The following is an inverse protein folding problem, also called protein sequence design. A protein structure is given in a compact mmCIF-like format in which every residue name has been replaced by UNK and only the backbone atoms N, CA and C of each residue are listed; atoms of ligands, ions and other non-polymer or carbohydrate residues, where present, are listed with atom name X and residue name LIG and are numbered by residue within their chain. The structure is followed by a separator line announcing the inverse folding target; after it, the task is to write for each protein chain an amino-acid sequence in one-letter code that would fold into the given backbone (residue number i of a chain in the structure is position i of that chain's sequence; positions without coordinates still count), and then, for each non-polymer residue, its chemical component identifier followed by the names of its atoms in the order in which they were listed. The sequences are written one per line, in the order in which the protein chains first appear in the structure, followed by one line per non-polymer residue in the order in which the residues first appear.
data_IF_251069868654
#
_entry.id   IF_251069868654
#
_cell.length_a   1.000
_cell.length_b   1.000
_cell.length_c   1.000
_cell.angle_alpha   90.00
_cell.angle_beta   90.00
_cell.angle_gamma   90.00
#
_symmetry.space_group_name_H-M   'P 1'
#
loop_
_entity.id
_entity.type
_entity.pdbx_description
1 polymer ?
#
# COMPACT_ATOMS: atom_id res chain seq x y z
N UNK A 1 -27.70 43.30 14.58
CA UNK A 1 -28.55 42.02 13.45
C UNK A 1 -27.07 40.89 14.12
N UNK A 2 -28.19 39.67 14.81
CA UNK A 2 -27.38 38.63 14.92
C UNK A 2 -26.10 38.37 13.76
N UNK A 3 -25.09 37.98 13.64
CA UNK A 3 -23.94 37.70 13.12
C UNK A 3 -24.38 36.09 12.64
N UNK A 4 -24.78 35.85 11.44
CA UNK A 4 -25.46 34.58 10.83
C UNK A 4 -24.38 34.11 11.35
N UNK A 5 -24.47 32.62 12.10
CA UNK A 5 -23.57 31.72 12.52
C UNK A 5 -23.22 30.89 10.91
N UNK A 6 -22.45 31.58 10.22
CA UNK A 6 -22.06 30.31 8.96
C UNK A 6 -21.67 28.96 9.66
N UNK A 7 -22.56 28.13 9.43
CA UNK A 7 -22.68 26.51 9.60
C UNK A 7 -21.03 26.07 9.33
N UNK A 8 -19.89 26.20 10.49
CA UNK A 8 -18.86 25.60 9.77
C UNK A 8 -19.56 24.48 9.52
N UNK A 9 -18.43 24.01 8.60
CA UNK A 9 -19.13 22.83 7.35
C UNK A 9 -18.54 21.40 8.19
N UNK A 10 -19.05 20.89 8.67
CA UNK A 10 -18.81 19.73 9.45
C UNK A 10 -18.15 18.74 8.64
N UNK A 11 -17.72 18.99 7.47
CA UNK A 11 -16.82 18.49 6.39
C UNK A 11 -15.79 17.96 6.80
N UNK A 12 -15.65 16.50 7.43
CA UNK A 12 -14.76 15.50 7.89
C UNK A 12 -13.40 15.94 7.20
N UNK A 13 -13.69 16.33 5.85
CA UNK A 13 -11.97 16.53 5.42
C UNK A 13 -11.81 17.95 4.89
N UNK A 14 -12.34 19.11 5.56
CA UNK A 14 -12.13 20.32 5.31
C UNK A 14 -10.75 20.39 6.30
N UNK A 15 -9.79 21.34 5.83
CA UNK A 15 -8.48 21.58 6.01
C UNK A 15 -8.42 22.06 7.54
N UNK A 16 -9.94 23.16 7.73
CA UNK A 16 -9.84 23.56 9.77
C UNK A 16 -10.05 22.07 10.47
N UNK A 17 -10.70 20.84 9.88
CA UNK A 17 -11.25 19.79 10.89
C UNK A 17 -10.51 18.99 10.84
N UNK A 18 -9.30 19.17 11.55
CA UNK A 18 -8.45 17.76 11.93
C UNK A 18 -9.45 16.58 12.94
N UNK A 19 -9.30 15.24 11.97
CA UNK A 19 -9.55 14.51 13.03
C UNK A 19 -9.18 13.05 13.52
N UNK A 20 -8.79 13.08 14.40
CA UNK A 20 -8.33 12.10 15.07
C UNK A 20 -9.13 10.56 15.32
N UNK A 21 -8.26 9.08 14.76
CA UNK A 21 -8.66 7.74 14.66
C UNK A 21 -8.35 7.38 16.03
N UNK A 22 -9.54 6.79 16.53
CA UNK A 22 -9.05 5.05 17.38
C UNK A 22 -9.25 4.52 16.50
N UNK A 23 -7.89 3.26 16.06
CA UNK A 23 -8.14 1.97 15.14
C UNK A 23 -8.45 1.01 15.75
N UNK A 24 -9.44 0.08 15.48
CA UNK A 24 -9.66 -0.75 15.78
C UNK A 24 -9.08 -2.04 14.80
N UNK A 25 -8.51 -2.88 15.43
CA UNK A 25 -8.65 -4.09 14.54
C UNK A 25 -10.17 -4.79 14.30
N UNK A 26 -10.38 -5.34 12.70
CA UNK A 26 -11.34 -6.14 12.61
C UNK A 26 -11.49 -7.32 12.71
N UNK A 27 -11.32 -7.67 14.19
CA UNK A 27 -11.40 -8.53 14.78
C UNK A 27 -12.34 -8.49 15.89
N UNK A 28 -13.21 -10.02 15.79
CA UNK A 28 -14.45 -9.74 17.39
C UNK A 28 -13.50 -10.05 18.60
N UNK A 29 -14.00 -9.29 19.39
CA UNK A 29 -13.90 -9.28 20.81
C UNK A 29 -14.33 -10.34 21.69
N UNK A 30 -14.39 -11.27 21.81
CA UNK A 30 -15.37 -12.12 22.23
C UNK A 30 -15.42 -12.15 23.71
N UNK A 31 -14.05 -11.01 24.77
CA UNK A 31 -14.26 -10.57 26.08
C UNK A 31 -14.96 -9.42 25.76
N UNK A 32 -15.13 -8.24 25.04
CA UNK A 32 -15.77 -7.33 25.10
C UNK A 32 -17.26 -7.06 25.54
N UNK A 33 -17.14 -6.29 26.65
CA UNK A 33 -18.66 -6.31 27.70
C UNK A 33 -19.87 -6.65 27.14
N UNK A 34 -20.12 -5.47 26.05
CA UNK A 34 -21.51 -4.96 25.14
C UNK A 34 -21.62 -6.32 24.10
N UNK A 35 -20.94 -7.19 23.82
CA UNK A 35 -20.98 -8.13 22.51
C UNK A 35 -22.04 -9.10 22.24
N UNK A 36 -22.70 -9.13 23.92
CA UNK A 36 -24.06 -9.66 23.89
C UNK A 36 -25.17 -8.86 23.34
N UNK A 37 -25.09 -7.38 22.91
CA UNK A 37 -25.74 -6.64 22.83
C UNK A 37 -25.81 -6.33 20.91
N UNK A 38 -24.60 -7.06 20.56
CA UNK A 38 -24.56 -7.27 19.42
C UNK A 38 -25.65 -8.65 18.67
N UNK A 39 -25.54 -9.12 19.36
CA UNK A 39 -26.71 -10.26 19.09
C UNK A 39 -27.70 -9.95 18.29
N UNK A 40 -28.68 -8.97 18.85
CA UNK A 40 -29.77 -8.22 18.02
C UNK A 40 -29.56 -8.03 16.71
N UNK A 41 -28.48 -7.99 16.22
CA UNK A 41 -27.87 -7.70 14.93
C UNK A 41 -27.62 -8.39 14.03
N UNK A 42 -27.78 -9.48 14.26
CA UNK A 42 -27.40 -11.10 13.94
C UNK A 42 -25.51 -11.23 14.36
N UNK A 43 -25.20 -10.49 14.87
CA UNK A 43 -23.88 -10.84 14.85
C UNK A 43 -23.59 -12.40 15.62
N UNK A 44 -22.68 -12.86 15.77
CA UNK A 44 -21.82 -13.90 15.70
C UNK A 44 -20.41 -13.86 15.93
N UNK A 45 -19.99 -15.30 16.83
CA UNK A 45 -18.31 -15.51 16.97
C UNK A 45 -17.91 -16.51 16.44
N UNK A 46 -16.79 -16.81 15.19
CA UNK A 46 -16.43 -18.23 15.23
C UNK A 46 -15.69 -18.59 16.43
N UNK A 47 -16.22 -19.78 16.85
CA UNK A 47 -15.51 -20.52 17.11
C UNK A 47 -15.07 -21.71 17.17
N UNK A 48 -13.85 -21.97 17.65
CA UNK A 48 -12.63 -23.34 17.59
C UNK A 48 -13.16 -24.07 18.55
N UNK A 49 -12.42 -24.94 19.00
CA UNK A 49 -12.60 -25.70 19.78
C UNK A 49 -12.94 -25.02 21.58
N UNK A 50 -12.98 -23.96 21.96
CA UNK A 50 -12.28 -23.42 23.05
C UNK A 50 -13.19 -22.08 23.53
N UNK A 51 -14.77 -22.11 22.62
CA UNK A 51 -15.58 -21.29 23.03
C UNK A 51 -16.16 -21.47 24.20
N UNK A 52 -16.71 -22.70 24.55
CA UNK A 52 -17.41 -22.63 26.10
C UNK A 52 -16.51 -21.85 27.46
N UNK A 53 -15.55 -21.40 27.29
CA UNK A 53 -14.53 -20.90 27.82
C UNK A 53 -14.95 -19.13 28.21
N UNK A 54 -15.80 -18.99 27.50
CA UNK A 54 -16.34 -17.57 27.13
C UNK A 54 -17.36 -17.23 27.53
N UNK A 55 -17.89 -18.12 28.31
CA UNK A 55 -19.14 -17.78 29.48
C UNK A 55 -20.49 -17.61 28.09
N UNK A 56 -21.46 -17.04 28.37
CA UNK A 56 -22.94 -17.08 27.78
C UNK A 56 -22.30 -16.31 26.11
N UNK A 57 -21.26 -15.28 26.26
CA UNK A 57 -20.55 -15.27 25.29
C UNK A 57 -20.58 -16.48 24.08
N UNK A 58 -19.70 -17.51 24.53
CA UNK A 58 -19.76 -19.07 23.64
C UNK A 58 -20.96 -19.60 23.56
N UNK A 59 -21.70 -19.60 23.84
CA UNK A 59 -23.01 -20.56 23.49
C UNK A 59 -23.66 -20.32 22.39
N UNK A 60 -24.52 -21.34 22.08
CA UNK A 60 -25.15 -21.07 20.51
C UNK A 60 -26.27 -19.97 20.67
N UNK A 61 -26.41 -20.02 19.28
CA UNK A 61 -27.36 -18.44 19.24
C UNK A 61 -28.86 -18.84 20.12
N UNK A 62 -29.12 -20.55 19.65
CA UNK A 62 -30.56 -20.66 19.98
C UNK A 62 -30.26 -21.09 22.36
N UNK A 63 -29.46 -20.83 22.33
CA UNK A 63 -29.16 -20.85 23.86
C UNK A 63 -28.70 -19.32 24.64
N UNK A 64 -29.37 -17.75 23.46
CA UNK A 64 -29.09 -17.01 23.63
C UNK A 64 -27.35 -16.06 24.05
N UNK A 65 -26.76 -17.49 23.64
CA UNK A 65 -25.05 -16.77 23.26
C UNK A 65 -24.77 -16.33 21.64
N UNK A 66 -23.33 -16.80 21.60
CA UNK A 66 -22.97 -15.69 20.07
C UNK A 66 -22.24 -16.29 19.43
N UNK A 67 -22.05 -18.21 19.71
CA UNK A 67 -21.30 -18.60 18.81
C UNK A 67 -22.12 -18.73 17.81
N UNK A 68 -21.24 -18.69 16.36
CA UNK A 68 -21.84 -18.51 14.86
C UNK A 68 -22.21 -20.15 14.53
N UNK A 69 -22.82 -20.84 14.02
CA UNK A 69 -23.27 -22.00 13.81
C UNK A 69 -22.46 -22.71 12.55
N UNK A 70 -22.30 -23.82 12.80
CA UNK A 70 -21.01 -24.48 12.29
C UNK A 70 -20.94 -24.73 10.83
N UNK A 71 -22.20 -24.62 10.13
CA UNK A 71 -22.16 -24.57 8.82
C UNK A 71 -22.21 -23.28 8.02
N UNK A 72 -21.21 -22.19 8.01
CA UNK A 72 -21.41 -21.13 7.52
C UNK A 72 -21.15 -21.06 5.82
N UNK A 73 -21.73 -20.21 5.35
CA UNK A 73 -21.53 -20.13 3.79
C UNK A 73 -20.00 -19.15 4.15
N UNK A 74 -19.22 -18.95 3.08
CA UNK A 74 -18.09 -18.05 3.07
C UNK A 74 -18.92 -16.71 2.86
N UNK A 75 -18.39 -15.86 3.97
CA UNK A 75 -18.67 -14.46 3.52
C UNK A 75 -20.05 -14.41 4.44
N UNK A 76 -20.70 -15.16 5.42
CA UNK A 76 -21.19 -15.23 6.31
C UNK A 76 -21.07 -13.62 7.26
N UNK A 77 -22.33 -12.55 6.82
CA UNK A 77 -22.26 -11.28 7.35
C UNK A 77 -22.51 -11.46 8.90
N UNK A 78 -22.33 -12.76 9.70
CA UNK A 78 -22.87 -12.27 11.32
C UNK A 78 -21.43 -12.56 12.02
N UNK A 79 -19.93 -12.30 11.57
CA UNK A 79 -18.83 -11.63 12.56
C UNK A 79 -19.08 -10.73 13.31
N UNK A 80 -19.56 -9.28 12.91
CA UNK A 80 -19.29 -8.17 13.61
C UNK A 80 -18.01 -7.35 13.64
N UNK A 81 -17.42 -7.51 13.03
CA UNK A 81 -15.70 -7.64 13.52
C UNK A 81 -15.86 -5.85 13.98
N UNK A 82 -14.67 -5.44 15.09
CA UNK A 82 -15.11 -4.01 15.09
C UNK A 82 -15.24 -3.30 16.08
N UNK A 83 -17.09 -3.88 15.93
CA UNK A 83 -18.11 -3.37 16.45
C UNK A 83 -18.27 -3.28 18.09
N UNK A 84 -17.89 -4.53 18.53
CA UNK A 84 -18.02 -4.49 19.86
C UNK A 84 -17.05 -3.71 20.84
N UNK A 85 -15.55 -3.85 20.31
CA UNK A 85 -14.59 -2.56 20.20
C UNK A 85 -15.19 -0.87 20.44
N UNK A 86 -15.65 -0.83 19.24
CA UNK A 86 -16.06 0.46 19.18
C UNK A 86 -17.54 0.50 19.92
N UNK A 87 -18.52 -0.10 20.30
CA UNK A 87 -19.54 0.09 21.50
C UNK A 87 -18.80 0.40 22.20
N UNK A 88 -17.86 -0.79 22.83
CA UNK A 88 -17.76 -0.46 24.48
C UNK A 88 -17.00 1.10 24.47
N UNK A 89 -15.61 1.34 23.59
CA UNK A 89 -15.11 2.66 23.68
C UNK A 89 -16.31 3.64 23.88
N UNK A 90 -17.69 3.48 22.91
CA UNK A 90 -18.03 4.77 22.88
C UNK A 90 -19.05 4.63 24.32
N UNK A 91 -19.53 3.73 24.76
CA UNK A 91 -20.46 3.93 26.39
C UNK A 91 -19.44 3.65 26.91
N UNK A 92 -17.90 3.82 27.18
CA UNK A 92 -16.83 4.00 28.20
C UNK A 92 -16.65 6.04 27.78
N UNK A 93 -16.83 6.78 26.39
CA UNK A 93 -16.62 7.36 25.99
C UNK A 93 -17.99 8.44 26.76
N UNK A 94 -19.33 7.63 27.07
CA UNK A 94 -20.50 8.57 27.19
C UNK A 94 -20.41 8.38 29.19
N UNK A 95 -20.00 7.66 29.34
CA UNK A 95 -19.77 6.96 31.20
C UNK A 95 -18.41 6.44 31.34
N UNK A 96 -17.73 8.20 31.47
CA UNK A 96 -16.06 7.20 31.59
C UNK A 96 -16.05 6.55 32.85
N UNK A 97 -17.27 6.86 34.05
CA UNK A 97 -17.16 6.11 34.94
C UNK A 97 -17.32 4.34 34.92
N UNK A 98 -18.07 4.19 34.32
CA UNK A 98 -18.87 2.43 33.88
C UNK A 98 -17.10 1.81 33.62
N UNK A 99 -15.65 2.39 33.40
CA UNK A 99 -14.85 1.92 33.53
C UNK A 99 -13.83 2.04 34.27
N UNK A 100 -14.39 2.93 35.49
CA UNK A 100 -13.11 3.67 36.40
C UNK A 100 -12.04 4.73 36.23
N UNK A 101 -12.78 5.45 34.91
CA UNK A 101 -12.42 6.41 34.24
C UNK A 101 -12.52 8.12 34.65
N UNK A 102 -11.76 8.78 35.05
CA UNK A 102 -12.24 10.13 35.07
C UNK A 102 -11.40 11.26 34.63
N UNK A 103 -11.84 11.63 33.44
CA UNK A 103 -10.92 12.93 32.54
C UNK A 103 -10.75 13.75 33.14
N UNK A 104 -9.61 14.44 33.47
CA UNK A 104 -8.97 15.75 34.09
C UNK A 104 -8.89 17.00 33.17
N UNK A 105 -9.59 16.78 32.06
CA UNK A 105 -9.57 17.95 31.16
C UNK A 105 -10.67 17.94 30.96
N UNK A 106 -11.22 19.78 31.36
CA UNK A 106 -12.80 19.84 31.26
C UNK A 106 -12.97 20.13 29.68
N UNK A 107 -14.03 19.82 29.06
CA UNK A 107 -14.59 20.19 27.99
C UNK A 107 -14.21 18.81 27.01
N UNK A 108 -13.56 17.50 27.74
CA UNK A 108 -13.02 16.66 26.83
C UNK A 108 -14.34 15.90 25.89
N UNK A 109 -15.31 15.86 26.22
CA UNK A 109 -16.71 15.19 25.97
C UNK A 109 -16.79 16.38 24.05
N UNK A 110 -16.27 17.24 24.64
CA UNK A 110 -16.82 17.80 23.17
C UNK A 110 -15.95 17.89 22.04
N UNK A 111 -14.78 17.51 22.92
CA UNK A 111 -13.25 17.18 22.33
C UNK A 111 -13.48 16.13 21.58
N UNK A 112 -14.15 15.06 21.93
CA UNK A 112 -14.47 13.68 21.65
C UNK A 112 -14.90 13.81 20.19
N UNK A 113 -16.05 14.30 21.10
CA UNK A 113 -17.30 14.41 19.55
C UNK A 113 -16.91 15.33 18.48
N UNK A 114 -16.15 16.37 18.47
CA UNK A 114 -15.69 17.18 17.82
C UNK A 114 -14.58 16.96 16.76
N UNK A 115 -13.82 15.93 17.49
CA UNK A 115 -12.49 15.65 16.57
C UNK A 115 -11.99 14.14 16.84
N UNK A 116 -12.71 13.49 17.00
CA UNK A 116 -12.61 12.08 16.83
C UNK A 116 -13.85 11.18 16.18
N UNK A 117 -13.58 10.48 15.18
CA UNK A 117 -13.65 9.98 14.42
C UNK A 117 -14.28 8.37 14.82
N UNK A 118 -14.75 7.24 14.77
CA UNK A 118 -14.13 5.56 14.88
C UNK A 118 -13.35 5.22 13.69
N UNK A 119 -12.58 4.59 13.93
CA UNK A 119 -11.90 4.02 12.71
C UNK A 119 -11.34 2.11 12.96
N UNK A 120 -11.46 1.46 11.81
CA UNK A 120 -11.03 0.16 11.71
C UNK A 120 -10.31 -0.19 10.91
N UNK A 121 -9.18 -1.28 10.86
CA UNK A 121 -8.79 -1.94 9.86
C UNK A 121 -8.90 -3.24 9.37
N UNK A 122 -9.55 -3.16 7.94
CA UNK A 122 -10.38 -4.15 7.46
C UNK A 122 -9.85 -5.02 6.25
N UNK A 123 -9.77 -6.45 6.48
CA UNK A 123 -8.97 -6.58 5.36
C UNK A 123 -9.74 -8.17 4.44
N UNK A 124 -10.87 -7.13 3.72
CA UNK A 124 -11.90 -7.89 3.58
C UNK A 124 -12.48 -6.68 1.97
N UNK A 125 -13.09 -7.41 1.05
CA UNK A 125 -14.12 -6.60 0.07
C UNK A 125 -14.70 -5.98 0.36
N UNK A 126 -15.52 -4.88 -0.04
CA UNK A 126 -16.25 -4.03 0.13
C UNK A 126 -17.93 -4.81 0.40
N UNK A 127 -18.12 -5.58 -0.26
CA UNK A 127 -19.50 -6.40 0.10
C UNK A 127 -19.60 -7.15 1.15
N UNK A 128 -18.18 -7.56 1.45
CA UNK A 128 -18.17 -8.26 3.40
C UNK A 128 -18.40 -6.58 4.00
N UNK A 129 -17.42 -5.86 3.81
CA UNK A 129 -17.67 -4.22 4.41
C UNK A 129 -19.02 -4.25 4.92
N UNK A 130 -19.58 -3.83 3.37
CA UNK A 130 -21.21 -3.44 3.59
C UNK A 130 -21.92 -4.07 4.80
N UNK A 131 -21.96 -5.21 4.70
CA UNK A 131 -22.94 -6.58 4.97
C UNK A 131 -22.26 -6.27 6.82
N UNK A 132 -20.88 -6.96 6.91
CA UNK A 132 -20.73 -6.74 8.31
C UNK A 132 -20.67 -6.18 9.24
N UNK A 133 -20.18 -4.97 8.41
CA UNK A 133 -19.78 -3.74 9.44
C UNK A 133 -20.95 -2.43 9.25
N UNK A 134 -20.81 -2.11 8.03
CA UNK A 134 -21.21 -0.94 7.53
C UNK A 134 -22.85 -0.79 8.14
N UNK A 135 -23.72 -1.69 7.41
CA UNK A 135 -25.24 -1.86 7.79
C UNK A 135 -25.28 -1.87 9.17
N UNK A 136 -24.63 -2.60 10.08
CA UNK A 136 -24.63 -2.87 11.27
C UNK A 136 -24.26 -1.80 12.22
N UNK A 137 -23.16 -1.05 11.71
CA UNK A 137 -23.07 0.35 12.67
C UNK A 137 -23.52 1.39 12.13
N UNK A 138 -24.99 1.42 11.56
CA UNK A 138 -25.49 2.13 11.04
C UNK A 138 -26.66 2.09 12.34
N UNK A 139 -26.72 0.67 12.59
CA UNK A 139 -28.00 0.10 13.63
C UNK A 139 -27.25 0.06 15.50
N UNK A 140 -26.22 0.75 15.58
CA UNK A 140 -25.49 0.95 17.03
C UNK A 140 -26.70 1.62 17.51
N UNK A 141 -26.79 1.36 18.90
CA UNK A 141 -27.67 2.30 20.16
C UNK A 141 -27.03 4.02 19.82
N UNK A 142 -25.90 4.32 19.33
CA UNK A 142 -25.33 5.27 19.25
C UNK A 142 -26.06 6.05 17.77
N UNK A 143 -26.63 5.50 16.73
CA UNK A 143 -27.02 5.95 15.48
C UNK A 143 -28.17 5.18 14.95
N UNK A 144 -28.74 4.30 15.79
CA UNK A 144 -30.10 3.78 14.91
C UNK A 144 -31.10 4.80 15.19
N UNK A 145 -31.16 6.14 16.11
CA UNK A 145 -32.27 7.03 16.30
C UNK A 145 -31.17 8.54 15.60
N UNK A 146 -30.39 8.08 15.19
CA UNK A 146 -29.46 9.52 14.68
C UNK A 146 -29.32 9.99 13.34
N UNK A 147 -30.69 11.21 12.91
CA UNK A 147 -30.52 11.21 11.71
C UNK A 147 -29.12 10.82 10.83
N UNK A 148 -28.85 10.72 9.78
CA UNK A 148 -27.98 10.70 8.51
C UNK A 148 -26.64 11.47 8.80
N UNK A 149 -27.13 12.77 8.72
CA UNK A 149 -26.16 13.97 9.01
C UNK A 149 -25.59 13.81 10.15
N UNK A 150 -26.45 13.46 11.44
CA UNK A 150 -25.96 13.70 12.80
C UNK A 150 -25.21 12.37 13.35
N UNK A 151 -24.92 10.80 12.37
CA UNK A 151 -24.65 9.72 12.85
C UNK A 151 -22.86 9.70 12.93
N UNK A 152 -22.51 9.37 13.85
CA UNK A 152 -20.96 9.21 14.11
C UNK A 152 -20.43 8.56 12.91
N UNK A 153 -19.59 9.34 12.37
CA UNK A 153 -18.81 8.87 11.06
C UNK A 153 -17.71 7.69 11.18
N UNK A 154 -17.86 7.49 10.50
CA UNK A 154 -16.09 5.79 10.63
C UNK A 154 -15.69 6.18 9.44
N UNK A 155 -14.34 5.75 9.64
CA UNK A 155 -13.47 5.40 8.64
C UNK A 155 -12.64 3.81 8.68
N UNK A 156 -12.14 3.54 7.44
CA UNK A 156 -11.31 2.52 6.83
C UNK A 156 -9.92 2.84 7.37
N UNK A 157 -9.08 2.64 8.42
CA UNK A 157 -7.86 2.81 8.52
C UNK A 157 -6.66 2.11 7.32
N UNK A 158 -6.95 0.84 7.18
CA UNK A 158 -6.19 -0.14 6.26
C UNK A 158 -7.47 -0.97 5.45
N UNK A 159 -7.29 -0.63 4.33
CA UNK A 159 -8.39 -1.37 3.19
C UNK A 159 -7.69 -2.63 2.28
N UNK A 160 -8.25 -3.85 2.39
CA UNK A 160 -7.57 -4.51 1.56
C UNK A 160 -8.07 -5.65 1.65
N UNK A 161 -8.04 -6.64 0.48
CA UNK A 161 -7.91 -8.24 0.54
C UNK A 161 -7.30 -8.70 0.11
N UNK A 162 -5.86 -9.77 0.61
CA UNK A 162 -5.03 -10.18 0.45
C UNK A 162 -5.39 -10.86 -1.45
N UNK A 163 -6.32 -11.74 -1.65
CA UNK A 163 -6.94 -12.23 -2.74
C UNK A 163 -7.08 -11.31 -3.84
N UNK A 164 -7.69 -10.34 -3.60
CA UNK A 164 -8.24 -8.99 -4.52
C UNK A 164 -6.92 -8.25 -4.58
N UNK A 165 -6.08 -7.97 -3.98
CA UNK A 165 -5.20 -7.41 -4.12
C UNK A 165 -3.97 -7.73 -5.14
N UNK A 166 -3.97 -9.04 -5.41
CA UNK A 166 -3.47 -10.28 -6.66
C UNK A 166 -4.36 -10.46 -7.73
N UNK A 167 -5.33 -9.47 -7.53
CA UNK A 167 -6.37 -9.57 -9.12
C UNK A 167 -6.27 -8.20 -9.75
N UNK A 168 -5.61 -7.59 -10.50
CA UNK A 168 -6.07 -6.11 -10.92
C UNK A 168 -7.41 -5.73 -11.12
N UNK A 169 -7.95 -6.77 -11.65
CA UNK A 169 -9.38 -6.57 -12.53
C UNK A 169 -10.19 -6.54 -11.25
N UNK A 170 -10.38 -7.49 -10.15
CA UNK A 170 -10.96 -7.43 -9.06
C UNK A 170 -10.79 -6.40 -8.21
N UNK A 171 -9.83 -5.99 -8.09
CA UNK A 171 -9.48 -5.26 -7.08
C UNK A 171 -10.04 -3.82 -7.94
N UNK A 172 -10.03 -3.28 -8.92
CA UNK A 172 -10.66 -2.28 -9.47
C UNK A 172 -12.05 -2.06 -9.23
N UNK A 173 -12.82 -3.59 -9.51
CA UNK A 173 -14.26 -3.84 -9.11
C UNK A 173 -14.07 -3.63 -7.65
N UNK A 174 -13.40 -3.26 -6.90
CA UNK A 174 -13.72 -3.83 -5.31
C UNK A 174 -13.78 -2.15 -4.94
N UNK A 175 -12.60 -1.83 -5.97
CA UNK A 175 -12.51 -0.17 -5.13
C UNK A 175 -13.38 0.90 -5.64
N UNK A 176 -13.87 0.67 -6.91
CA UNK A 176 -15.18 0.98 -7.03
C UNK A 176 -16.65 0.50 -6.16
N UNK A 177 -16.96 -0.16 -5.77
CA UNK A 177 -18.06 -0.66 -4.81
C UNK A 177 -17.59 -0.22 -3.46
N UNK A 178 -16.15 -0.02 -2.79
CA UNK A 178 -15.83 0.91 -1.87
C UNK A 178 -16.07 2.03 -1.85
N UNK A 179 -15.82 2.84 -3.16
CA UNK A 179 -16.13 4.12 -3.47
C UNK A 179 -17.36 4.73 -3.48
N UNK A 180 -18.19 3.53 -3.85
CA UNK A 180 -19.95 3.68 -3.97
C UNK A 180 -20.52 3.89 -2.33
N UNK A 181 -19.94 2.93 -1.56
CA UNK A 181 -20.13 3.37 0.00
C UNK A 181 -19.84 4.35 0.63
N UNK A 182 -18.77 4.63 0.30
CA UNK A 182 -18.19 6.39 0.66
C UNK A 182 -19.47 7.32 0.49
N UNK A 183 -19.40 7.25 -1.07
CA UNK A 183 -20.75 8.23 -1.88
C UNK A 183 -21.81 8.28 -1.26
N UNK A 184 -22.48 6.83 -0.88
CA UNK A 184 -23.81 6.71 -0.65
C UNK A 184 -24.29 7.40 1.19
N UNK A 185 -24.37 8.69 1.11
CA UNK A 185 -24.93 9.71 2.40
C UNK A 185 -25.95 9.31 2.69
N UNK A 186 -26.84 7.84 3.07
CA UNK A 186 -27.39 7.39 3.94
C UNK A 186 -26.72 6.34 4.66
N UNK A 187 -25.27 6.69 4.66
CA UNK A 187 -24.64 5.65 5.86
C UNK A 187 -24.05 6.69 6.50
N UNK A 188 -23.25 5.77 7.64
CA UNK A 188 -22.30 7.06 8.26
C UNK A 188 -20.25 6.31 7.59
N UNK A 189 -20.60 5.82 7.02
CA UNK A 189 -18.99 5.64 6.08
C UNK A 189 -18.26 6.79 5.63
N UNK A 190 -17.17 7.57 5.64
CA UNK A 190 -16.67 8.52 4.89
C UNK A 190 -15.42 8.29 4.77
N UNK A 191 -14.76 6.97 4.74
CA UNK A 191 -13.62 6.84 3.48
C UNK A 191 -13.10 5.51 4.31
N UNK A 192 -11.82 5.56 3.06
CA UNK A 192 -10.83 4.12 3.52
C UNK A 192 -9.73 4.53 3.50
N UNK A 193 -8.97 4.21 3.73
CA UNK A 193 -6.96 4.02 2.99
C UNK A 193 -6.84 2.93 2.00
N UNK A 194 -6.60 2.79 1.10
CA UNK A 194 -5.88 1.86 0.80
C UNK A 194 -4.40 1.52 1.25
N UNK A 195 -4.18 0.71 1.85
CA UNK A 195 -2.94 0.12 2.24
C UNK A 195 -1.93 -0.48 1.28
N UNK A 196 -0.73 -0.71 1.57
CA UNK A 196 0.39 0.49 1.49
C UNK A 196 0.27 1.14 0.07
N UNK A 197 0.96 2.48 0.30
CA UNK A 197 1.71 2.89 -0.89
C UNK A 197 3.12 1.64 -1.22
N UNK A 198 3.79 1.41 -0.46
CA UNK A 198 4.85 0.59 -0.65
C UNK A 198 5.09 -0.61 0.30
N UNK A 199 5.29 -1.92 -0.71
CA UNK A 199 5.81 -2.89 0.15
C UNK A 199 6.55 -2.88 1.98
N UNK A 200 5.35 -2.82 2.67
CA UNK A 200 6.39 -3.11 3.96
C UNK A 200 7.38 -4.50 4.01
N UNK A 201 8.16 -4.31 3.91
CA UNK A 201 9.20 -5.56 4.11
C UNK A 201 9.56 -5.68 5.49
N UNK A 202 9.43 -4.97 6.47
CA UNK A 202 9.49 -5.18 7.44
C UNK A 202 8.40 -6.25 8.13
N UNK A 203 7.18 -6.01 7.54
CA UNK A 203 5.84 -7.37 8.40
C UNK A 203 6.89 -8.88 7.58
N UNK A 204 5.91 -9.66 8.61
CA UNK A 204 6.09 -10.72 9.20
C UNK A 204 6.59 -11.49 7.38
N UNK A 205 6.85 -12.53 7.29
CA UNK A 205 7.43 -13.25 5.73
C UNK A 205 8.37 -14.71 5.95
N UNK A 206 8.23 -15.40 6.52
CA UNK A 206 8.49 -17.13 6.98
C UNK A 206 9.46 -16.99 5.61
N UNK A 207 8.98 -16.67 4.57
CA UNK A 207 10.37 -17.42 3.44
C UNK A 207 10.51 -15.75 2.23
N UNK A 208 11.36 -14.75 3.20
CA UNK A 208 11.71 -13.65 2.70
C UNK A 208 12.42 -13.63 0.95
N UNK A 209 12.67 -14.94 1.05
CA UNK A 209 14.33 -15.05 -0.30
C UNK A 209 12.84 -15.82 -1.46
N UNK A 210 11.98 -16.12 -0.80
CA UNK A 210 11.01 -16.53 -1.46
C UNK A 210 9.94 -15.27 -2.21
N UNK A 211 9.25 -14.34 -1.48
CA UNK A 211 9.17 -13.09 -1.56
C UNK A 211 9.67 -12.61 -2.69
N UNK A 212 10.97 -12.47 -2.33
CA UNK A 212 11.94 -11.49 -4.39
C UNK A 212 11.78 -12.46 -5.51
N UNK A 213 12.15 -14.04 -4.72
CA UNK A 213 11.36 -14.60 -6.38
C UNK A 213 9.96 -14.66 -6.51
N UNK A 214 8.92 -14.61 -6.15
CA UNK A 214 7.33 -14.28 -6.34
C UNK A 214 7.16 -13.09 -6.54
N UNK A 215 8.09 -12.41 -6.31
CA UNK A 215 7.77 -10.84 -7.10
C UNK A 215 8.42 -11.03 -8.45
N UNK A 216 9.22 -11.46 -9.09
CA UNK A 216 9.99 -11.22 -10.05
C UNK A 216 9.10 -12.44 -10.89
N UNK A 217 8.24 -13.62 -10.52
CA UNK A 217 7.95 -14.65 -11.44
C UNK A 217 6.28 -14.08 -11.32
N UNK A 218 5.72 -13.36 -10.48
CA UNK A 218 4.30 -12.78 -10.11
C UNK A 218 4.35 -11.80 -10.90
N UNK A 219 5.00 -11.20 -11.75
CA UNK A 219 5.29 -9.90 -12.72
C UNK A 219 3.35 -9.61 -13.76
N UNK A 220 3.51 -10.69 -14.25
CA UNK A 220 2.60 -10.71 -15.24
C UNK A 220 1.19 -11.82 -14.50
N UNK A 221 1.40 -12.51 -14.04
CA UNK A 221 0.45 -13.63 -13.82
C UNK A 221 0.28 -13.92 -11.61
N UNK A 222 0.10 -12.74 -10.90
CA UNK A 222 0.22 -12.93 -9.51
C UNK A 222 -0.73 -13.82 -8.89
N UNK A 223 -1.84 -14.29 -9.59
CA UNK A 223 -2.94 -15.32 -9.58
C UNK A 223 -2.04 -17.06 -9.45
N UNK A 224 -1.44 -16.94 -10.46
CA UNK A 224 -0.58 -18.50 -10.62
C UNK A 224 0.06 -19.03 -9.66
N UNK A 225 0.64 -18.03 -9.45
CA UNK A 225 1.74 -18.04 -8.67
C UNK A 225 1.41 -18.55 -6.87
N UNK A 226 2.05 -19.15 -6.31
CA UNK A 226 1.79 -19.62 -4.84
C UNK A 226 2.31 -18.61 -4.04
N UNK A 227 1.71 -17.96 -3.36
CA UNK A 227 1.91 -16.71 -2.06
C UNK A 227 3.27 -17.31 -1.71
N UNK A 228 4.35 -17.17 -0.99
CA UNK A 228 5.15 -17.33 0.26
C UNK A 228 4.67 -17.72 1.28
N UNK A 229 4.86 -18.52 1.95
CA UNK A 229 4.45 -18.95 3.21
C UNK A 229 4.33 -17.47 4.15
N UNK A 230 3.15 -16.99 5.12
CA UNK A 230 3.39 -15.93 6.26
C UNK A 230 3.77 -14.29 5.29
N UNK A 231 3.45 -14.32 3.55
CA UNK A 231 3.87 -12.99 3.17
C UNK A 231 2.48 -12.32 2.47
N UNK A 232 1.35 -12.95 3.16
CA UNK A 232 0.40 -12.29 3.11
C UNK A 232 0.39 -10.45 3.25
N UNK A 233 1.19 -9.91 3.99
CA UNK A 233 0.73 -8.56 4.65
C UNK A 233 1.88 -7.79 3.25
N UNK A 234 2.70 -8.48 2.54
CA UNK A 234 3.36 -7.92 1.84
C UNK A 234 2.66 -7.57 0.33
N UNK A 235 1.48 -8.02 0.02
CA UNK A 235 0.82 -8.14 -0.98
C UNK A 235 -0.03 -6.96 -1.19
N UNK A 236 -0.15 -6.09 0.56
CA UNK A 236 -1.01 -4.51 0.28
C UNK A 236 -0.22 -3.47 -0.50
N UNK A 237 1.04 -3.39 -0.35
CA UNK A 237 2.34 -2.63 -1.49
C UNK A 237 1.90 -2.99 -2.58
N UNK A 238 1.49 -1.30 -3.12
CA UNK A 238 1.12 -1.16 -4.23
C UNK A 238 2.52 -1.31 -5.15
N UNK A 239 3.85 -0.40 -4.39
CA UNK A 239 5.23 -0.27 -5.40
C UNK A 239 5.99 -1.54 -4.20
N UNK A 240 6.75 -1.98 -5.37
CA UNK A 240 7.79 -2.69 -4.76
C UNK A 240 9.07 -1.87 -4.89
N UNK A 241 10.84 -1.95 -4.39
CA UNK A 241 11.64 -1.54 -4.78
C UNK A 241 12.11 -1.39 -5.97
N UNK A 242 12.30 -0.81 -6.77
CA UNK A 242 13.28 -0.68 -7.92
C UNK A 242 15.47 -1.13 -7.74
N UNK A 243 15.75 -1.39 -8.47
CA UNK A 243 17.35 -1.70 -8.15
C UNK A 243 18.05 -0.26 -8.09
N UNK A 244 17.48 0.97 -8.71
CA UNK A 244 17.91 1.88 -8.69
C UNK A 244 17.86 2.92 -7.71
N UNK A 245 19.04 3.44 -7.22
CA UNK A 245 18.83 4.18 -5.92
C UNK A 245 18.82 5.70 -6.43
N UNK A 246 17.40 6.34 -5.49
CA UNK A 246 17.17 7.79 -6.02
C UNK A 246 17.80 8.96 -5.05
N UNK A 247 18.42 8.45 -3.91
CA UNK A 247 18.97 9.13 -2.52
C UNK A 247 19.18 8.36 -1.63
N UNK A 248 19.85 9.00 -0.38
CA UNK A 248 19.93 8.10 0.97
C UNK A 248 18.88 8.75 1.63
N UNK A 249 18.56 8.01 3.11
CA UNK A 249 17.87 9.03 4.16
C UNK A 249 18.91 9.78 4.96
N UNK A 250 18.63 10.91 5.55
CA UNK A 250 19.00 11.69 6.92
C UNK A 250 19.02 10.24 7.77
N UNK A 251 19.97 10.69 8.96
CA UNK A 251 20.02 10.13 10.24
C UNK A 251 18.22 10.30 10.61
N UNK A 252 17.80 9.01 11.05
CA UNK A 252 16.77 8.55 11.34
C UNK A 252 16.85 8.73 13.01
N UNK A 253 15.51 9.61 13.75
CA UNK A 253 15.60 9.50 15.02
C UNK A 253 15.91 8.54 16.48
N UNK A 254 15.74 7.38 15.87
CA UNK A 254 16.34 5.68 16.25
C UNK A 254 17.03 5.20 16.22
N UNK A 255 17.75 5.72 15.12
CA UNK A 255 19.14 5.09 14.26
C UNK A 255 19.70 6.17 13.63
N UNK A 256 19.71 7.30 14.20
CA UNK A 256 20.79 8.40 13.50
C UNK A 256 22.15 8.01 12.82
N UNK A 257 22.45 7.41 13.39
CA UNK A 257 24.24 7.00 12.77
C UNK A 257 23.68 5.92 11.59
N UNK A 258 22.62 5.56 11.22
CA UNK A 258 22.80 4.71 9.88
C UNK A 258 21.72 5.81 8.64
N UNK A 259 22.26 5.90 7.85
CA UNK A 259 21.52 6.30 6.14
C UNK A 259 21.54 4.90 5.63
N UNK A 260 20.04 5.18 5.48
CA UNK A 260 19.79 4.45 4.34
C UNK A 260 19.19 4.54 2.81
N UNK A 261 19.57 3.42 2.17
CA UNK A 261 19.50 4.13 0.47
C UNK A 261 17.84 3.90 0.34
N UNK A 262 17.81 5.35 -0.78
CA UNK A 262 16.22 5.23 -1.24
C UNK A 262 16.09 4.75 -2.64
N UNK A 263 15.34 3.47 -2.99
CA UNK A 263 15.07 2.98 -3.94
C UNK A 263 14.12 4.08 -4.78
N UNK A 264 14.06 4.16 -6.23
CA UNK A 264 12.97 3.70 -6.72
C UNK A 264 11.92 2.73 -6.31
N UNK A 265 11.01 3.28 -7.04
CA UNK A 265 9.63 2.31 -6.83
C UNK A 265 8.87 1.28 -8.08
N UNK A 266 8.68 0.60 -8.24
CA UNK A 266 8.58 0.14 -8.98
C UNK A 266 6.88 -0.93 -8.68
N UNK A 267 5.87 -1.13 -10.34
CA UNK A 267 4.45 -1.78 -9.29
C UNK A 267 4.72 -3.16 -8.53
N UNK A 268 4.32 -3.46 -7.64
CA UNK A 268 4.89 -4.99 -7.17
C UNK A 268 4.60 -6.13 -8.48
N UNK A 269 3.59 -5.95 -8.91
CA UNK A 269 2.86 -6.31 -10.58
C UNK A 269 2.40 -5.12 -11.04
N UNK A 270 2.10 -5.83 -12.32
CA UNK A 270 1.39 -5.12 -13.63
C UNK A 270 -0.11 -4.99 -13.42
N UNK A 271 -0.27 -3.64 -13.86
CA UNK A 271 -1.94 -3.29 -13.39
C UNK A 271 -2.60 -3.11 -12.26
N UNK A 272 -1.65 -3.17 -10.97
CA UNK A 272 -2.21 -3.00 -9.93
C UNK A 272 -2.69 -1.20 -8.96
N UNK A 273 -1.59 -0.63 -9.61
CA UNK A 273 -1.51 0.92 -9.49
C UNK A 273 -2.64 1.50 -10.43
N UNK A 274 -2.60 0.98 -11.49
CA UNK A 274 -3.68 1.21 -12.50
C UNK A 274 -5.40 0.89 -12.50
N UNK A 275 -5.35 -0.20 -11.32
CA UNK A 275 -6.74 -0.14 -10.79
C UNK A 275 -7.03 0.23 -9.64
N UNK A 276 -5.92 1.06 -9.03
CA UNK A 276 -6.07 1.73 -7.78
C UNK A 276 -6.37 3.33 -8.15
N UNK A 277 -5.18 3.91 -8.98
CA UNK A 277 -5.38 4.99 -9.77
C UNK A 277 -6.85 5.40 -10.73
N UNK A 278 -7.64 4.23 -11.20
CA UNK A 278 -8.75 4.08 -11.83
C UNK A 278 -10.23 4.19 -10.50
N UNK A 279 -9.91 3.70 -9.69
CA UNK A 279 -10.79 4.09 -8.33
C UNK A 279 -10.90 5.60 -7.89
N UNK A 280 -9.53 5.67 -7.65
CA UNK A 280 -9.13 7.06 -6.98
C UNK A 280 -9.81 8.74 -8.40
N UNK A 281 -9.83 8.17 -9.47
CA UNK A 281 -9.23 9.43 -10.55
C UNK A 281 -8.50 10.24 -10.59
N UNK A 282 -7.10 9.04 -10.15
CA UNK A 282 -5.71 9.72 -10.70
C UNK A 282 -5.08 9.50 -12.21
N UNK A 283 -4.01 9.13 -11.90
CA UNK A 283 -2.81 8.89 -12.46
C UNK A 283 -1.83 7.75 -12.09
N UNK A 284 -1.36 6.85 -12.41
CA UNK A 284 -0.34 5.63 -12.29
C UNK A 284 1.36 6.26 -12.45
N UNK A 285 2.28 6.72 -11.54
CA UNK A 285 3.77 7.08 -12.06
C UNK A 285 4.32 6.78 -13.45
N UNK A 286 5.12 7.16 -13.97
CA UNK A 286 5.87 6.14 -15.20
C UNK A 286 7.25 5.71 -14.18
N UNK A 287 7.07 4.19 -14.11
CA UNK A 287 8.10 3.61 -13.47
C UNK A 287 9.12 2.74 -14.06
N UNK A 288 8.87 2.72 -15.52
CA UNK A 288 9.56 2.01 -16.57
C UNK A 288 11.31 1.95 -16.30
N UNK A 289 11.83 2.67 -16.23
CA UNK A 289 13.15 3.11 -15.24
C UNK A 289 13.34 1.94 -14.12
N UNK A 290 11.95 1.92 -13.14
CA UNK A 290 12.52 1.46 -12.20
C UNK A 290 12.28 -0.13 -12.34
N UNK A 291 11.22 -0.46 -13.13
CA UNK A 291 10.90 -1.92 -13.43
C UNK A 291 12.46 -2.38 -14.20
N UNK A 292 13.04 -1.70 -15.26
CA UNK A 292 13.86 -1.94 -15.61
C UNK A 292 15.29 -2.25 -15.15
N UNK A 293 15.36 -1.55 -14.28
CA UNK A 293 16.75 -0.98 -13.29
C UNK A 293 17.88 -0.67 -14.09
N UNK A 294 18.93 -1.18 -13.54
CA UNK A 294 20.49 -1.02 -14.09
C UNK A 294 20.48 -1.79 -15.46
N UNK A 295 20.26 -2.91 -15.53
CA UNK A 295 20.25 -3.85 -16.93
C UNK A 295 19.68 -3.09 -18.11
N UNK A 296 18.92 -2.16 -18.15
CA UNK A 296 18.90 -1.33 -19.21
C UNK A 296 19.68 -0.57 -19.43
N UNK A 297 20.47 -0.31 -18.75
CA UNK A 297 21.87 0.77 -18.94
C UNK A 297 21.05 2.02 -19.24
N UNK A 298 20.88 2.62 -18.30
CA UNK A 298 20.21 3.93 -18.33
C UNK A 298 21.33 4.75 -17.84
N UNK A 299 21.04 6.22 -18.46
CA UNK A 299 21.90 7.18 -18.03
C UNK A 299 22.55 7.94 -16.79
N UNK A 300 23.57 7.38 -16.03
CA UNK A 300 23.86 7.36 -14.74
C UNK A 300 23.81 8.57 -14.72
N UNK A 301 23.89 9.40 -13.48
CA UNK A 301 23.63 10.81 -13.14
C UNK A 301 24.47 10.84 -11.54
N UNK A 302 24.90 11.46 -11.64
CA UNK A 302 25.52 11.71 -10.00
C UNK A 302 24.78 13.16 -9.09
N UNK A 303 24.29 12.90 -8.31
CA UNK A 303 23.27 13.64 -7.62
C UNK A 303 23.38 13.50 -6.16
N UNK A 304 23.46 14.80 -5.06
CA UNK A 304 23.47 14.67 -4.05
C UNK A 304 22.56 13.85 -3.06
N UNK A 305 22.97 13.11 -2.19
CA UNK A 305 22.23 12.65 -0.78
C UNK A 305 21.72 13.79 -0.49
N UNK A 306 19.75 13.34 -0.15
CA UNK A 306 19.20 14.34 0.08
C UNK A 306 18.76 14.17 1.76
N UNK A 307 19.62 13.02 2.48
CA UNK A 307 19.93 12.67 3.40
C UNK A 307 20.55 13.61 4.69
N UNK A 308 21.71 13.77 4.82
CA UNK A 308 22.42 14.78 6.14
C UNK A 308 22.99 16.38 5.23
N UNK A 309 22.50 17.37 5.60
CA UNK A 309 23.65 18.32 5.23
C UNK A 309 24.76 18.42 5.36
N UNK A 310 25.19 18.10 6.45
CA UNK A 310 27.10 18.19 6.73
C UNK A 310 27.70 17.29 5.56
N UNK A 311 27.48 16.17 5.58
CA UNK A 311 28.14 15.70 4.81
C UNK A 311 27.82 16.21 3.54
N UNK A 312 26.63 16.91 3.13
CA UNK A 312 26.50 17.47 1.56
C UNK A 312 27.32 18.37 1.40
N UNK A 313 27.94 19.58 2.58
CA UNK A 313 28.70 20.79 2.70
C UNK A 313 29.88 20.39 2.01
N UNK A 314 30.62 19.65 3.19
CA UNK A 314 31.71 19.04 2.73
C UNK A 314 32.32 18.08 1.72
N UNK A 315 31.46 17.47 1.03
CA UNK A 315 31.66 17.05 -0.32
C UNK A 315 31.33 17.83 -1.39
N UNK A 316 30.27 19.06 -1.52
CA UNK A 316 30.15 19.66 -2.61
C UNK A 316 31.74 20.83 -2.84
N UNK A 317 32.45 21.15 -1.07
CA UNK A 317 33.42 22.00 -1.34
C UNK A 317 34.82 21.29 -2.16
N UNK A 318 34.60 19.96 -1.36
CA UNK A 318 35.82 19.08 -1.89
C UNK A 318 35.34 19.06 -3.78
N UNK A 319 34.32 18.87 -3.93
CA UNK A 319 34.23 18.64 -5.45
C UNK A 319 34.54 20.15 -6.07
N UNK A 320 34.11 21.16 -5.31
CA UNK A 320 34.40 22.71 -6.37
C UNK A 320 36.33 22.73 -6.26
N UNK A 321 36.85 22.33 -5.19
CA UNK A 321 38.24 22.15 -5.27
C UNK A 321 39.00 21.51 -6.07
N UNK A 322 38.21 20.41 -6.80
CA UNK A 322 38.69 19.29 -7.30
C UNK A 322 38.41 19.62 -9.13
N UNK A 323 37.14 20.28 -9.28
CA UNK A 323 37.09 20.70 -10.28
C UNK A 323 37.81 22.17 -10.72
N UNK A 324 38.27 23.02 -9.69
CA UNK A 324 39.24 23.94 -9.90
C UNK A 324 40.56 23.67 -9.95
N UNK A 325 41.43 22.73 -9.42
CA UNK A 325 42.49 22.12 -10.17
C UNK A 325 42.21 21.38 -11.41
N UNK A 326 40.98 20.89 -11.92
CA UNK A 326 41.06 20.84 -13.52
C UNK A 326 40.60 21.76 -14.16
N UNK A 327 40.84 23.35 -13.88
CA UNK A 327 40.30 24.07 -14.40
C UNK A 327 38.97 24.44 -15.19
N UNK A 328 38.35 23.96 -14.16
CA UNK A 328 36.93 24.60 -14.17
C UNK A 328 35.97 25.39 -13.25
N UNK A 329 35.77 25.83 -13.00
CA UNK A 329 34.49 26.68 -12.04
C UNK A 329 33.56 25.77 -12.01
N UNK A 330 33.07 25.66 -10.80
CA UNK A 330 32.07 24.50 -10.45
C UNK A 330 30.93 25.73 -10.15
N UNK A 331 30.49 26.82 -10.73
CA UNK A 331 29.63 27.47 -11.09
C UNK A 331 29.17 27.52 -12.15
N UNK A 332 30.56 27.49 -13.53
CA UNK A 332 30.06 27.37 -14.74
C UNK A 332 28.45 26.90 -15.45
N UNK A 333 28.19 27.77 -15.76
CA UNK A 333 26.73 27.49 -15.90
C UNK A 333 25.49 26.81 -15.69
N UNK A 334 25.80 26.99 -14.29
CA UNK A 334 24.58 26.92 -13.56
C UNK A 334 23.45 27.71 -13.95
N UNK A 335 22.29 27.01 -14.14
CA UNK A 335 20.99 27.98 -13.82
C UNK A 335 20.57 28.60 -12.53
N UNK A 336 20.37 30.00 -12.69
CA UNK A 336 19.57 30.63 -11.57
C UNK A 336 18.77 30.03 -10.77
N UNK A 337 17.62 29.49 -11.21
CA UNK A 337 16.91 28.42 -10.35
C UNK A 337 17.54 27.22 -9.70
N UNK A 338 18.90 26.95 -9.65
CA UNK A 338 19.59 26.14 -9.22
C UNK A 338 20.49 26.92 -8.33
N UNK A 339 20.73 27.99 -8.10
CA UNK A 339 21.56 28.71 -7.27
C UNK A 339 21.61 28.76 -5.88
N UNK A 340 20.00 29.26 -5.20
CA UNK A 340 19.63 29.44 -4.53
C UNK A 340 19.76 28.05 -3.59
N UNK A 341 20.10 27.28 -3.98
CA UNK A 341 19.27 25.54 -3.07
C UNK A 341 20.79 24.52 -3.32
N UNK A 342 21.69 24.38 -1.37
CA UNK A 342 22.40 23.78 -1.34
C UNK A 342 22.30 22.02 -2.09
N UNK A 343 20.82 21.75 -2.34
CA UNK A 343 20.77 20.42 -2.98
C UNK A 343 20.78 20.22 -4.71
N UNK A 344 20.07 21.01 -5.15
CA UNK A 344 20.26 21.38 -6.55
C UNK A 344 21.73 21.94 -7.20
N UNK A 345 22.47 23.03 -6.54
CA UNK A 345 23.66 23.74 -6.70
C UNK A 345 25.01 22.14 -6.45
N UNK A 346 24.93 21.61 -5.27
CA UNK A 346 25.43 19.73 -5.42
C UNK A 346 25.28 18.88 -6.31
N UNK A 347 24.02 18.74 -6.67
CA UNK A 347 23.34 18.25 -7.87
C UNK A 347 24.56 18.68 -9.48
N UNK A 348 24.25 20.15 -9.24
CA UNK A 348 25.61 20.65 -10.43
C UNK A 348 27.00 20.01 -10.48
N UNK A 349 27.03 20.60 -9.45
CA UNK A 349 28.79 20.34 -9.19
C UNK A 349 29.10 18.82 -9.17
N UNK A 350 28.12 17.87 -8.68
CA UNK A 350 28.84 16.53 -8.29
C UNK A 350 28.57 16.10 -10.05
N UNK A 351 27.28 16.05 -10.37
CA UNK A 351 27.02 15.72 -12.44
C UNK A 351 28.65 16.35 -13.09
N UNK A 352 29.31 17.09 -13.28
CA UNK A 352 29.84 18.37 -13.51
C UNK A 352 31.22 17.07 -13.19
N UNK A 353 31.47 17.07 -12.35
CA UNK A 353 33.11 16.07 -11.77
C UNK A 353 33.05 14.87 -12.60
N UNK A 354 31.14 13.68 -12.24
CA UNK A 354 31.38 12.62 -12.52
C UNK A 354 31.55 12.32 -14.50
N UNK A 355 30.56 14.05 -14.80
CA UNK A 355 30.74 13.44 -16.43
C UNK A 355 32.61 13.91 -16.75
N UNK A 356 33.28 14.46 -15.86
CA UNK A 356 34.60 14.47 -16.17
C UNK A 356 35.35 13.43 -15.98
N UNK A 357 34.99 12.73 -14.77
CA UNK A 357 35.99 11.37 -14.18
C UNK A 357 35.06 9.93 -14.25
N UNK A 358 33.96 10.00 -15.31
CA UNK A 358 33.92 8.95 -15.71
C UNK A 358 34.21 8.07 -16.60
N UNK A 359 34.72 6.71 -16.20
CA UNK A 359 35.62 5.59 -16.98
C UNK A 359 36.93 5.46 -16.26
N UNK A 360 37.29 6.79 -15.60
CA UNK A 360 38.88 6.46 -14.73
C UNK A 360 38.63 5.27 -13.53
N UNK A 361 37.41 5.06 -12.96
CA UNK A 361 36.70 4.07 -11.69
C UNK A 361 34.98 4.18 -11.96
N UNK A 362 34.58 3.12 -10.92
CA UNK A 362 32.94 2.84 -11.23
C UNK A 362 32.31 3.88 -10.68
N UNK A 363 31.21 3.73 -11.21
CA UNK A 363 30.20 5.27 -11.27
C UNK A 363 30.26 5.43 -9.54
N UNK A 364 29.95 4.34 -8.57
CA UNK A 364 29.83 4.68 -7.24
C UNK A 364 30.74 5.45 -6.43
N UNK A 365 32.37 5.06 -6.67
CA UNK A 365 33.19 5.35 -6.16
C UNK A 365 33.31 6.74 -6.32
N UNK A 366 33.20 7.34 -8.14
CA UNK A 366 33.54 8.43 -8.35
C UNK A 366 32.23 9.44 -7.69
N UNK A 367 30.75 9.28 -7.42
CA UNK A 367 29.65 9.94 -6.65
C UNK A 367 29.93 9.45 -5.65
N UNK A 368 30.79 9.28 -4.82
CA UNK A 368 30.60 8.72 -2.91
C UNK A 368 30.62 10.03 -2.84
N UNK A 369 31.82 10.86 -2.43
CA UNK A 369 32.04 12.43 -2.16
C UNK A 369 32.28 12.14 -0.42
N UNK A 370 32.39 11.23 0.13
CA UNK A 370 31.83 10.76 1.59
C UNK A 370 30.97 10.48 2.00
N UNK A 371 29.88 9.90 1.58
CA UNK A 371 28.30 9.71 1.06
C UNK A 371 27.39 10.34 0.57
N UNK A 372 28.19 12.12 0.40
CA UNK A 372 27.12 13.15 0.08
C UNK A 372 26.62 12.86 -1.36
N UNK A 373 27.12 12.13 -2.06
CA UNK A 373 26.61 12.05 -3.46
C UNK A 373 25.86 10.33 -3.82
N UNK A 374 25.20 9.96 -5.33
CA UNK A 374 24.51 9.18 -4.92
C UNK A 374 24.16 8.75 -6.55
N UNK A 375 24.39 8.11 -7.25
CA UNK A 375 24.35 7.41 -8.39
C UNK A 375 22.80 6.79 -8.93
N UNK A 376 22.56 7.58 -9.63
CA UNK A 376 21.26 7.78 -10.29
C UNK A 376 20.40 7.54 -11.27
N UNK A 377 19.79 6.87 -11.99
CA UNK A 377 19.45 7.14 -13.50
C UNK A 377 17.92 7.84 -13.32
N UNK A 378 17.31 8.99 -12.07
CA UNK A 378 15.99 9.65 -11.98
C UNK A 378 16.36 10.85 -10.91
N UNK A 379 17.41 11.72 -11.87
CA UNK A 379 17.41 12.63 -10.83
C UNK A 379 16.57 13.72 -10.73
N UNK A 380 16.04 14.62 -9.37
CA UNK A 380 14.38 15.37 -9.08
C UNK A 380 14.72 16.51 -9.80
N UNK A 381 15.90 16.74 -10.71
CA UNK A 381 16.11 18.43 -11.36
C UNK A 381 17.20 17.93 -12.07
N UNK A 382 16.58 17.57 -13.40
CA UNK A 382 16.87 16.96 -14.78
C UNK A 382 17.99 18.73 -15.39
N UNK A 383 17.15 19.45 -15.15
CA UNK A 383 17.84 20.96 -15.16
C UNK A 383 18.90 21.38 -14.80
N UNK A 384 19.34 21.00 -13.62
CA UNK A 384 20.43 21.38 -12.32
C UNK A 384 21.23 20.08 -12.46
N UNK A 385 21.47 19.34 -13.47
CA UNK A 385 22.50 18.93 -14.03
C UNK A 385 23.59 19.00 -14.75
N UNK A 386 24.89 19.64 -14.73
CA UNK A 386 25.61 19.88 -15.66
C UNK A 386 25.91 18.28 -16.83
N UNK A 387 24.99 18.22 -17.87
CA UNK A 387 25.08 17.41 -18.90
C UNK A 387 25.36 17.99 -19.94
N UNK A 388 26.50 17.83 -20.43
CA UNK A 388 26.70 17.68 -21.76
C UNK A 388 25.50 17.64 -22.60
N UNK A 389 25.35 18.74 -23.14
CA UNK A 389 24.29 18.36 -24.21
C UNK A 389 24.60 18.11 -25.20
N UNK A 390 24.41 16.94 -25.42
CA UNK A 390 25.02 16.35 -26.86
C UNK A 390 24.29 17.42 -27.77
N UNK A 391 25.36 18.01 -28.49
CA UNK A 391 24.32 18.97 -29.42
C UNK A 391 22.91 18.38 -30.06
N UNK A 392 21.60 19.00 -29.75
CA UNK A 392 20.71 18.94 -29.97
C UNK A 392 20.02 18.02 -31.28
N UNK A 393 20.58 16.42 -30.97
CA UNK A 393 19.92 15.66 -31.85
C UNK A 393 18.87 16.29 -32.74
N UNK A 394 18.64 17.02 -33.55
CA UNK A 394 18.00 17.34 -34.44
C UNK A 394 16.48 16.37 -34.63
N UNK A 395 15.48 16.33 -33.59
CA UNK A 395 14.70 15.66 -33.57
C UNK A 395 13.67 16.07 -34.67
N UNK A 396 13.45 15.86 -36.34
CA UNK A 396 12.75 15.91 -37.15
C UNK A 396 11.39 15.45 -36.40
N UNK A 397 10.92 16.90 -36.22
CA UNK A 397 9.15 16.82 -35.59
C UNK A 397 8.66 15.87 -36.52
N UNK A 398 8.40 14.90 -35.83
CA UNK A 398 7.38 14.40 -36.73
C UNK A 398 6.04 15.09 -36.58
N UNK A 399 5.82 15.55 -38.18
CA UNK A 399 4.26 15.90 -38.38
C UNK A 399 2.99 15.65 -37.98
N UNK A 400 2.50 17.16 -37.49
CA UNK A 400 0.70 16.85 -36.66
C UNK A 400 0.17 15.53 -37.54
N UNK A 401 0.01 14.38 -36.28
CA UNK A 401 -1.02 13.72 -37.25
C UNK A 401 -2.24 13.99 -36.91
N UNK A 402 -2.92 14.67 -38.34
CA UNK A 402 -4.56 15.39 -38.25
C UNK A 402 -5.75 14.50 -37.52
N UNK A 403 -6.10 14.48 -36.95
CA UNK A 403 -7.16 13.58 -36.13
C UNK A 403 -8.30 13.51 -37.38
N UNK A 404 -8.07 12.50 -37.61
CA UNK A 404 -9.60 12.77 -39.26
C UNK A 404 -11.00 12.21 -38.31
N UNK A 405 -12.03 12.54 -38.32
CA UNK A 405 -13.23 12.27 -37.97
C UNK A 405 -13.76 11.05 -37.75
N UNK A 406 -14.33 10.55 -36.90
CA UNK A 406 -14.87 9.18 -36.93
C UNK A 406 -16.36 8.88 -38.11
N UNK A 407 -16.20 8.75 -39.26
CA UNK A 407 -17.06 8.06 -40.10
C UNK A 407 -17.67 6.93 -40.08
N UNK A 408 -18.71 6.58 -39.69
CA UNK A 408 -19.80 5.68 -40.21
C UNK A 408 -19.51 3.97 -40.51
N UNK A 409 -19.87 3.36 -39.91
CA UNK A 409 -18.99 1.68 -40.13
C UNK A 409 -19.89 0.96 -41.26
N UNK A 410 -19.45 0.46 -42.74
CA UNK A 410 -20.01 -0.20 -43.15
C UNK A 410 -19.07 -1.35 -43.27
N UNK A 411 -20.00 -2.77 -42.69
CA UNK A 411 -19.56 -3.92 -43.62
C UNK A 411 -18.36 -4.85 -43.38
N UNK A 412 -18.87 -6.01 -42.29
CA UNK A 412 -18.26 -7.53 -41.83
C UNK A 412 -17.95 -7.94 -43.31
N UNK A 413 -16.84 -8.86 -43.36
CA UNK A 413 -17.02 -9.89 -44.12
C UNK A 413 -15.32 -10.31 -43.84
N UNK A 414 -14.81 -9.91 -42.94
CA UNK A 414 -13.06 -10.49 -43.13
C UNK A 414 -12.58 -11.35 -41.96
N UNK A 415 -13.89 -11.75 -40.85
CA UNK A 415 -13.88 -12.79 -39.91
C UNK A 415 -14.01 -13.84 -39.87
N UNK A 416 -14.78 -14.24 -40.78
CA UNK A 416 -15.34 -15.60 -41.37
C UNK A 416 -13.70 -16.61 -41.85
N UNK A 417 -12.64 -15.90 -42.22
CA UNK A 417 -11.72 -16.72 -42.91
C UNK A 417 -10.41 -16.67 -42.08
N UNK A 418 -10.16 -16.44 -40.97
CA UNK A 418 -9.27 -16.60 -39.77
C UNK A 418 -9.66 -17.41 -38.64
N UNK A 419 -11.30 -17.42 -38.80
CA UNK A 419 -11.60 -18.63 -37.63
C UNK A 419 -11.18 -19.86 -38.58
N UNK A 420 -11.24 -20.29 -39.42
CA UNK A 420 -11.26 -21.78 -40.40
C UNK A 420 -9.94 -21.96 -39.96
N UNK A 421 -9.02 -21.47 -40.28
CA UNK A 421 -7.45 -21.94 -39.87
C UNK A 421 -6.91 -22.09 -38.26
N UNK A 422 -7.83 -21.30 -37.24
CA UNK A 422 -7.52 -21.34 -35.95
C UNK A 422 -8.14 -22.93 -35.67
N UNK A 423 -9.58 -23.58 -36.09
CA UNK A 423 -10.26 -24.52 -35.76
C UNK A 423 -9.57 -25.78 -36.92
N UNK A 424 -8.91 -25.33 -37.38
CA UNK A 424 -8.13 -26.32 -38.28
C UNK A 424 -6.92 -26.56 -37.58
N UNK A 425 -6.13 -25.87 -36.91
CA UNK A 425 -4.62 -26.03 -36.26
C UNK A 425 -5.26 -26.71 -35.16
N UNK A 426 -6.08 -26.59 -34.16
CA UNK A 426 -6.67 -26.36 -32.79
C UNK A 426 -6.96 -27.65 -33.05
N UNK A 427 -7.52 -28.58 -33.98
CA UNK A 427 -7.73 -29.94 -34.36
C UNK A 427 -6.59 -30.60 -34.80
N UNK A 428 -5.59 -30.60 -35.39
CA UNK A 428 -4.22 -31.12 -35.75
C UNK A 428 -3.40 -31.18 -34.48
N UNK A 429 -3.93 -30.38 -33.24
CA UNK A 429 -2.82 -30.44 -32.10
C UNK A 429 -4.05 -31.79 -30.97
N UNK A 430 -5.35 -31.42 -31.18
CA UNK A 430 -6.30 -32.57 -30.50
C UNK A 430 -5.20 -33.83 -30.98
N UNK A 431 -5.44 -34.06 -31.97
CA UNK A 431 -4.86 -35.00 -32.87
C UNK A 431 -3.36 -35.86 -32.59
N UNK A 432 -2.61 -34.98 -32.37
CA UNK A 432 -1.13 -34.97 -31.57
C UNK A 432 -1.43 -35.81 -30.67
N UNK A 433 -1.66 -35.00 -29.53
CA UNK A 433 -2.17 -35.25 -28.11
C UNK A 433 -2.92 -36.87 -27.80
N UNK A 434 -3.94 -36.72 -28.68
CA UNK A 434 -4.27 -37.96 -28.31
C UNK A 434 -3.63 -39.32 -28.71
N UNK A 435 -2.61 -39.35 -30.12
CA UNK A 435 -1.79 -40.48 -30.19
C UNK A 435 -0.93 -40.20 -29.56
N UNK A 436 -0.31 -39.37 -28.95
CA UNK A 436 1.06 -39.62 -27.77
C UNK A 436 0.35 -40.45 -26.61
N UNK A 437 -0.70 -40.36 -26.04
CA UNK A 437 -1.41 -40.45 -24.95
C UNK A 437 -1.32 -42.43 -24.90
N UNK A 438 -1.52 -42.75 -26.13
CA UNK A 438 -1.77 -44.27 -26.73
C UNK A 438 -0.49 -45.13 -26.32
N UNK A 439 0.74 -44.45 -26.42
CA UNK A 439 1.96 -45.58 -26.42
C UNK A 439 2.96 -45.26 -24.98
N UNK A 440 2.52 -45.00 -23.91
CA UNK A 440 3.52 -45.16 -22.90
C UNK A 440 2.06 -45.71 -21.08
N UNK A 441 2.03 -46.94 -21.78
CA UNK A 441 1.99 -48.16 -20.17
C UNK A 441 2.69 -47.71 -19.41
N UNK A 442 2.50 -48.22 -18.31
CA UNK A 442 2.96 -48.12 -16.47
C UNK A 442 4.23 -48.65 -16.78
N UNK A 443 4.88 -48.62 -15.25
CA UNK A 443 4.20 -49.01 -14.08
C UNK A 443 4.28 -48.02 -12.92
N UNK A 444 3.60 -48.12 -11.83
CA UNK A 444 3.23 -47.87 -10.49
C UNK A 444 4.50 -48.38 -9.56
N UNK A 445 5.33 -47.54 -8.96
CA UNK A 445 6.12 -48.32 -7.52
C UNK A 445 5.16 -47.14 -6.52
N UNK A 446 5.70 -47.54 -5.15
CA UNK A 446 5.49 -47.44 -4.22
C UNK A 446 6.33 -46.81 -2.86
N UNK A 447 6.02 -46.12 -2.31
CA UNK A 447 6.55 -45.90 -0.56
C UNK A 447 7.66 -44.77 -0.44
N UNK A 448 7.15 -44.20 0.31
CA UNK A 448 8.03 -44.00 1.48
C UNK A 448 8.01 -42.51 2.07
N UNK A 449 6.86 -42.76 3.80
CA UNK A 449 7.07 -41.92 4.19
C UNK A 449 7.91 -41.63 5.24
N UNK A 450 8.54 -40.86 5.32
CA UNK A 450 9.50 -39.96 6.16
C UNK A 450 9.26 -39.09 6.93
N UNK A 451 8.96 -39.03 7.97
CA UNK A 451 8.39 -38.17 9.33
C UNK A 451 9.85 -37.43 9.08
N UNK A 452 10.38 -36.16 9.71
CA UNK A 452 11.22 -35.36 9.62
C UNK A 452 10.82 -34.57 11.12
N UNK A 453 11.08 -35.00 12.36
CA UNK A 453 10.41 -34.44 13.51
C UNK A 453 11.83 -33.85 13.90
N UNK A 454 11.82 -32.17 14.14
CA UNK A 454 12.94 -31.43 14.84
C UNK A 454 12.35 -30.30 15.56
N UNK A 455 12.43 -30.12 17.04
CA UNK A 455 12.78 -29.98 17.64
C UNK A 455 13.08 -28.33 17.32
N UNK A 456 12.05 -27.24 17.72
CA UNK A 456 11.68 -26.50 18.90
C UNK A 456 13.58 -25.92 19.35
N UNK A 457 13.85 -24.62 19.27
CA UNK A 457 14.33 -23.72 20.08
C UNK A 457 13.94 -22.55 20.00
N UNK A 458 13.84 -21.44 21.08
CA UNK A 458 14.23 -20.22 21.49
C UNK A 458 13.71 -19.47 21.06
N UNK A 459 12.43 -19.02 21.57
CA UNK A 459 11.98 -17.46 21.25
C UNK A 459 12.01 -16.54 22.62
N UNK A 460 13.22 -15.52 22.28
CA UNK A 460 13.67 -14.59 23.20
C UNK A 460 12.62 -13.58 23.69
N UNK A 461 11.60 -13.86 24.61
CA UNK A 461 11.02 -12.62 24.86
C UNK A 461 11.86 -11.37 25.15
N UNK A 462 11.33 -10.35 24.37
CA UNK A 462 11.89 -8.63 25.19
C UNK A 462 10.42 -8.47 25.49
N UNK A 463 10.78 -8.12 27.13
CA UNK A 463 9.92 -7.24 28.11
C UNK A 463 10.66 -5.90 27.82
N UNK A 464 9.32 -5.14 27.29
CA UNK A 464 8.99 -3.78 27.59
C UNK A 464 8.41 -3.58 28.85
N UNK A 465 9.26 -2.68 29.34
CA UNK A 465 9.04 -2.72 30.93
C UNK A 465 8.55 -1.44 30.99
N UNK A 466 7.44 -1.24 31.26
CA UNK A 466 6.93 0.24 31.54
C UNK A 466 7.46 1.42 32.81
N UNK A 467 8.27 1.90 32.13
CA UNK A 467 8.39 3.36 32.75
C UNK A 467 7.28 4.26 32.87
N UNK A 468 6.84 4.54 33.94
CA UNK A 468 6.11 5.78 34.50
C UNK A 468 6.41 7.01 34.04
N UNK A 469 5.70 7.81 33.51
CA UNK A 469 5.59 9.15 33.03
C UNK A 469 4.66 9.47 33.61
N UNK A 470 4.28 10.70 34.95
CA UNK A 470 3.99 11.50 35.82
C UNK A 470 4.55 12.64 34.88
N UNK A 471 4.00 13.54 34.54
CA UNK A 471 3.51 15.01 34.32
C UNK A 471 2.06 15.47 33.61
#
# INVERSE_FOLDING_TARGET
MPESSASQSNEPCSKDNIKFTAAFSYQVCPRCNHILELRSLGCCIICGATCDSLGQVGKKQEDGGMRCPTNRKPFHADDCPGLPMILDLHKAMEDPSSVGYSFQTEGWQQAFQNRWIHSFNGFVGADALDQQFIQKYSKLPFNTHTPVEKRIKVFMGEYGDPNLARNPDKLKEDLEKARMLVENKTNAFVGFNFFQYQVAYWKPCEDSAGWDRWEGEAWDNPMDKPLPRGCSERLYGTFSLGDIQVSKTGGINYDSNNVYPVQCVKPIFRGKPEAIAAAYGGSVPNTTICEAGWEAKPKQYCVASRGDIDPLGAGLGWVCDQLGQMGHDCTEGLPAACADDIYTKSDWAFSMYFELKKGEADAASICDFGGAGVVTALPGRLDCMAVKTSAPTTSTASAPTTTADPGEPKNSSVLADKLWWFLAAAALILGIVIFVRSRTGEPNDSRSSRTVQRASDTHQEFEMTTSTLRA
#
